data_IF_208394405463
#
_entry.id   IF_208394405463
#
_cell.length_a   1.000
_cell.length_b   1.000
_cell.length_c   1.000
_cell.angle_alpha   90.00
_cell.angle_beta   90.00
_cell.angle_gamma   90.00
#
_symmetry.space_group_name_H-M   'P 1'
#
loop_
_entity.id
_entity.type
_entity.pdbx_description
1 polymer ?
#
# COMPACT_ATOMS: atom_id res chain seq x y z
N UNK A 1 -10.37 -2.16 16.07
CA UNK A 1 -10.54 -1.13 15.11
C UNK A 1 -11.66 -1.06 14.49
N UNK A 2 -11.70 -0.20 13.53
CA UNK A 2 -12.78 0.33 12.87
C UNK A 2 -12.67 0.15 11.53
N UNK A 3 -13.85 -0.43 11.08
CA UNK A 3 -13.82 -0.59 9.77
C UNK A 3 -14.21 0.47 8.24
N UNK A 4 -13.13 0.68 7.83
CA UNK A 4 -13.41 1.11 6.82
C UNK A 4 -13.55 0.43 5.12
N UNK A 5 -14.59 1.78 4.79
CA UNK A 5 -14.15 1.05 3.06
C UNK A 5 -13.00 1.88 2.48
N UNK A 6 -12.48 2.37 2.48
CA UNK A 6 -11.61 3.23 1.91
C UNK A 6 -9.87 2.90 2.89
N UNK A 7 -8.87 2.25 3.01
CA UNK A 7 -7.73 2.30 3.55
C UNK A 7 -6.66 2.63 2.70
N UNK A 8 -5.66 3.62 3.46
CA UNK A 8 -4.39 4.40 3.17
C UNK A 8 -3.37 3.69 3.84
N UNK A 9 -2.23 3.12 3.01
CA UNK A 9 -0.83 3.14 3.42
C UNK A 9 -0.11 4.31 3.23
N UNK A 10 0.77 4.99 4.16
CA UNK A 10 1.97 5.90 3.46
C UNK A 10 3.21 5.37 2.82
N UNK A 11 3.40 4.26 2.97
CA UNK A 11 4.18 3.49 2.44
C UNK A 11 4.29 1.77 2.92
N UNK A 12 4.35 1.30 1.56
CA UNK A 12 4.16 -0.82 1.39
C UNK A 12 5.49 -0.72 0.55
N UNK A 13 6.28 -1.64 1.33
CA UNK A 13 7.72 -2.21 0.66
C UNK A 13 7.43 -3.71 0.06
N UNK A 14 7.85 -4.15 -0.84
CA UNK A 14 7.96 -5.73 -1.55
C UNK A 14 9.25 -5.56 -1.94
N UNK A 15 9.94 -6.81 -1.04
CA UNK A 15 11.37 -7.34 -1.42
C UNK A 15 11.03 -7.48 -3.05
N UNK A 16 11.91 -6.46 -3.84
CA UNK A 16 12.30 -7.36 -5.32
C UNK A 16 11.09 -6.51 -6.34
N UNK A 17 10.29 -6.07 -5.76
CA UNK A 17 9.65 -4.96 -6.89
C UNK A 17 9.83 -3.57 -6.08
N UNK A 18 10.44 -2.85 -7.24
CA UNK A 18 11.01 -1.30 -6.75
C UNK A 18 10.24 -0.63 -8.43
N UNK A 19 9.24 -1.26 -9.42
CA UNK A 19 8.84 -0.26 -10.51
C UNK A 19 6.99 -0.91 -10.04
N UNK A 20 6.65 0.63 -10.96
CA UNK A 20 4.99 0.82 -10.36
C UNK A 20 4.14 -0.39 -10.53
N UNK A 21 4.62 -1.16 -11.72
CA UNK A 21 3.31 -2.01 -12.49
C UNK A 21 3.61 -3.53 -11.95
N UNK A 22 4.67 -3.74 -11.39
CA UNK A 22 5.13 -4.87 -10.89
C UNK A 22 5.08 -5.01 -9.24
N UNK A 23 5.32 -3.66 -8.82
CA UNK A 23 4.35 -3.42 -7.50
C UNK A 23 3.42 -4.00 -7.50
N UNK A 24 2.48 -3.16 -7.50
CA UNK A 24 1.01 -3.35 -7.67
C UNK A 24 0.20 -4.47 -8.34
N UNK A 25 1.08 -5.63 -9.38
CA UNK A 25 0.86 -6.80 -9.36
C UNK A 25 1.19 -7.24 -7.99
N UNK A 26 2.14 -7.00 -7.18
CA UNK A 26 2.55 -8.02 -6.08
C UNK A 26 2.05 -7.44 -4.86
N UNK A 27 1.82 -6.47 -4.92
CA UNK A 27 -0.34 -6.07 -4.15
C UNK A 27 -1.19 -6.76 -3.90
N UNK A 28 -1.59 -7.04 -5.12
CA UNK A 28 -2.57 -7.93 -5.37
C UNK A 28 -2.76 -9.12 -5.32
N UNK A 29 -1.66 -9.66 -5.43
CA UNK A 29 -1.13 -11.31 -5.18
C UNK A 29 -1.11 -11.59 -3.64
N UNK A 30 -0.32 -10.28 -3.30
CA UNK A 30 -0.74 -10.38 -1.31
C UNK A 30 -2.19 -10.60 -0.91
N UNK A 31 -2.82 -9.67 -1.38
CA UNK A 31 -4.33 -9.65 -1.33
C UNK A 31 -4.96 -10.61 -1.22
N UNK A 32 -4.83 -11.07 -2.56
CA UNK A 32 -5.40 -12.73 -2.86
C UNK A 32 -4.83 -13.55 -2.22
N UNK A 33 -3.97 -13.82 -1.44
CA UNK A 33 -3.59 -14.97 -0.92
C UNK A 33 -3.80 -14.53 0.21
N UNK A 34 -4.69 -13.38 0.74
CA UNK A 34 -5.52 -13.53 2.19
C UNK A 34 -6.84 -13.76 1.78
N UNK A 35 -7.45 -14.21 0.96
CA UNK A 35 -8.49 -14.03 0.47
C UNK A 35 -9.32 -13.17 0.28
N UNK A 36 -8.34 -11.54 -0.23
CA UNK A 36 -9.70 -10.06 0.04
C UNK A 36 -9.08 -9.85 -1.67
N UNK A 37 -10.40 -9.23 -2.25
CA UNK A 37 -10.76 -9.25 -3.17
C UNK A 37 -10.84 -7.78 -3.02
N UNK A 38 -10.10 -6.59 -3.44
CA UNK A 38 -10.51 -5.09 -3.23
C UNK A 38 -9.92 -3.95 -4.69
N UNK A 39 -10.34 -2.79 -5.22
CA UNK A 39 -9.50 -1.72 -5.80
C UNK A 39 -8.59 -1.61 -5.12
N UNK A 40 -7.52 -1.86 -5.50
CA UNK A 40 -5.93 -1.33 -5.21
C UNK A 40 -5.10 -0.27 -6.13
N UNK A 41 -4.89 0.58 -5.59
CA UNK A 41 -4.41 1.97 -6.21
C UNK A 41 -2.97 2.50 -5.94
N UNK A 42 -2.00 2.13 -6.58
CA UNK A 42 -0.82 3.47 -5.98
C UNK A 42 -1.41 5.10 -5.55
N UNK A 43 -0.73 5.42 -4.81
CA UNK A 43 -1.33 6.90 -4.81
C UNK A 43 -0.24 7.97 -5.24
N UNK A 44 -1.05 8.48 -6.14
CA UNK A 44 -0.29 9.87 -6.95
C UNK A 44 -0.34 11.03 -6.75
N UNK A 45 0.29 11.87 -6.28
CA UNK A 45 0.18 12.54 -6.32
C UNK A 45 -0.18 14.08 -6.91
N UNK A 46 -0.11 15.44 -6.70
CA UNK A 46 -0.62 16.31 -7.53
C UNK A 46 0.82 16.76 -8.10
N UNK A 47 1.09 16.67 -9.52
CA UNK A 47 2.15 16.99 -10.37
C UNK A 47 1.20 17.19 -11.17
N UNK A 48 2.09 18.73 -11.74
CA UNK A 48 1.12 19.27 -13.02
C UNK A 48 0.97 18.27 -14.14
N UNK A 49 0.28 18.99 -15.08
CA UNK A 49 -0.76 17.87 -15.87
C UNK A 49 0.22 17.23 -16.92
N UNK A 50 1.59 16.96 -16.97
CA UNK A 50 2.47 16.24 -18.00
C UNK A 50 3.25 14.99 -17.79
N UNK A 51 2.86 14.70 -16.14
CA UNK A 51 3.52 13.49 -15.24
C UNK A 51 2.85 12.55 -14.13
N UNK A 52 1.48 11.91 -14.38
CA UNK A 52 0.62 10.91 -13.53
C UNK A 52 1.85 10.00 -12.99
N UNK A 53 2.98 10.23 -12.53
CA UNK A 53 3.64 9.65 -12.03
C UNK A 53 3.15 9.28 -10.53
N UNK A 54 3.25 7.43 -10.30
CA UNK A 54 3.29 7.56 -8.52
C UNK A 54 4.13 8.10 -7.53
N UNK A 55 3.55 8.44 -6.36
CA UNK A 55 4.83 9.01 -5.38
C UNK A 55 5.75 7.46 -4.99
N UNK A 56 6.80 6.97 -5.81
CA UNK A 56 7.88 6.55 -5.27
C UNK A 56 8.53 7.00 -4.05
N UNK A 57 8.64 6.18 -2.99
CA UNK A 57 9.63 6.81 -1.92
C UNK A 57 10.84 5.56 -1.83
N UNK A 58 11.56 6.32 -1.44
CA UNK A 58 12.73 5.84 -0.62
C UNK A 58 12.84 5.99 0.64
N UNK A 59 13.04 4.73 1.75
CA UNK A 59 13.67 5.03 2.49
C UNK A 59 15.05 4.01 3.23
N UNK A 60 15.85 4.90 3.87
CA UNK A 60 16.81 4.62 4.03
C UNK A 60 17.34 3.43 5.83
N UNK A 61 17.36 2.14 5.33
CA UNK A 61 17.55 1.58 6.48
C UNK A 61 19.12 0.99 7.05
N UNK A 62 20.11 1.42 7.61
CA UNK A 62 21.79 1.58 7.61
C UNK A 62 21.97 2.03 6.43
N UNK A 63 22.68 1.19 5.80
CA UNK A 63 23.64 1.00 4.31
C UNK A 63 22.43 0.93 3.34
N UNK A 64 21.31 0.76 3.33
CA UNK A 64 20.47 -0.14 1.77
C UNK A 64 19.38 1.22 2.63
N UNK A 65 19.05 1.36 0.53
CA UNK A 65 17.38 2.14 0.15
C UNK A 65 16.20 0.96 -0.05
N UNK A 66 15.24 1.65 0.63
CA UNK A 66 14.12 0.72 0.47
C UNK A 66 13.06 1.08 -0.40
N UNK A 67 12.85 0.42 -1.81
CA UNK A 67 11.96 1.61 -2.83
C UNK A 67 10.28 0.83 -2.35
N UNK A 68 9.52 1.77 -2.25
CA UNK A 68 7.93 1.70 -1.76
C UNK A 68 7.07 2.63 -2.51
N UNK A 69 6.11 2.37 -2.45
CA UNK A 69 4.56 2.88 -2.95
C UNK A 69 3.85 3.34 -1.49
N UNK A 70 2.94 4.55 -1.94
CA UNK A 70 1.96 4.77 -0.99
C UNK A 70 0.57 4.11 -1.77
N UNK A 71 -0.19 3.22 -0.95
CA UNK A 71 -1.17 2.43 -1.54
C UNK A 71 -2.59 3.08 -1.46
N UNK A 72 -3.25 2.64 -1.54
CA UNK A 72 -4.67 2.51 -1.18
C UNK A 72 -5.88 1.58 -1.62
N UNK A 73 -6.63 1.44 -0.63
CA UNK A 73 -7.18 -0.07 -1.45
C UNK A 73 -8.92 0.78 -0.78
N UNK A 74 -9.74 0.15 -2.14
CA UNK A 74 -11.10 0.94 -1.69
C UNK A 74 -12.13 -0.16 -1.89
N UNK A 75 -13.09 -0.21 -1.52
CA UNK A 75 -14.25 -0.79 -1.75
C UNK A 75 -14.32 -2.02 -0.88
N UNK A 76 -13.08 -2.06 0.40
CA UNK A 76 -13.12 -2.77 1.50
C UNK A 76 -14.38 -3.41 1.73
N UNK A 77 -14.56 -4.69 2.07
CA UNK A 77 -15.70 -5.66 3.46
C UNK A 77 -15.20 -4.96 4.62
N UNK A 78 -16.29 -4.76 5.43
CA UNK A 78 -16.00 -4.63 6.74
C UNK A 78 -15.22 -5.81 7.46
N UNK A 79 -15.24 -7.18 6.85
CA UNK A 79 -14.15 -8.07 7.44
C UNK A 79 -12.83 -7.81 6.98
N UNK A 80 -12.69 -7.59 5.63
CA UNK A 80 -11.34 -7.36 5.00
C UNK A 80 -10.45 -6.41 5.48
N UNK A 81 -11.21 -5.19 5.56
CA UNK A 81 -11.21 -3.79 6.54
C UNK A 81 -10.14 -3.79 7.68
N UNK A 82 -10.85 -4.71 8.45
CA UNK A 82 -10.71 -5.22 9.76
C UNK A 82 -9.27 -5.68 9.60
N UNK A 83 -8.76 -6.83 9.21
CA UNK A 83 -8.13 -7.92 8.77
C UNK A 83 -6.98 -7.32 8.49
N UNK A 84 -6.48 -6.63 6.91
CA UNK A 84 -5.78 -5.53 6.24
C UNK A 84 -4.75 -4.58 7.43
N UNK A 85 -5.84 -3.88 8.22
CA UNK A 85 -5.39 -3.33 9.39
C UNK A 85 -4.77 -4.06 10.83
N UNK A 86 -5.04 -5.28 11.05
CA UNK A 86 -4.18 -5.77 11.89
C UNK A 86 -3.29 -6.15 11.19
N UNK A 87 -3.09 -7.00 10.21
CA UNK A 87 -1.84 -7.43 9.59
C UNK A 87 -0.88 -7.13 8.76
N UNK A 88 -1.07 -5.76 8.07
CA UNK A 88 -0.83 -4.95 7.41
C UNK A 88 -0.18 -5.91 5.64
N UNK A 89 0.59 -5.39 4.58
CA UNK A 89 0.41 -5.76 3.58
C UNK A 89 2.23 -5.39 3.38
N UNK A 90 3.25 -5.85 2.59
CA UNK A 90 4.33 -5.69 2.69
C UNK A 90 5.29 -6.47 3.95
N UNK A 91 7.01 -5.88 3.65
CA UNK A 91 7.80 -5.94 4.70
C UNK A 91 7.49 -4.69 5.54
N UNK A 92 8.98 -4.50 6.81
CA UNK A 92 9.37 -3.31 6.92
C UNK A 92 7.89 -2.86 7.92
N UNK A 93 7.19 -3.44 8.87
CA UNK A 93 6.32 -3.23 9.49
C UNK A 93 6.40 -2.91 10.62
N UNK A 94 7.16 -3.59 11.55
CA UNK A 94 8.01 -2.58 12.88
C UNK A 94 8.92 -1.24 12.14
N UNK A 95 8.52 -0.44 11.17
CA UNK A 95 9.05 0.37 11.18
C UNK A 95 8.51 0.99 10.36
N UNK A 96 6.70 1.24 10.11
CA UNK A 96 5.70 1.86 9.80
C UNK A 96 4.98 1.92 8.33
N UNK A 97 5.92 0.93 8.06
CA UNK A 97 5.56 0.20 6.18
C UNK A 97 4.47 -0.37 6.30
N UNK A 98 3.63 -0.67 5.29
CA UNK A 98 2.28 -1.87 5.28
C UNK A 98 0.89 -1.57 5.97
N UNK A 99 1.60 -0.62 7.16
CA UNK A 99 0.42 -0.53 7.71
C UNK A 99 -0.83 0.93 6.95
N UNK A 100 -2.24 0.27 7.44
CA UNK A 100 -3.08 0.70 6.50
C UNK A 100 -4.38 1.56 7.75
N UNK A 101 -4.41 2.43 7.33
CA UNK A 101 -5.66 3.68 8.19
C UNK A 101 -6.86 3.63 7.25
N UNK A 102 -7.57 4.39 7.91
CA UNK A 102 -8.95 4.05 7.34
C UNK A 102 -8.93 5.89 6.68
N UNK A 103 -9.39 6.01 5.75
CA UNK A 103 -9.67 7.33 5.40
C UNK A 103 -10.43 8.07 5.62
N UNK A 104 -10.44 9.25 6.27
CA UNK A 104 -11.87 9.96 6.36
C UNK A 104 -12.42 10.88 5.52
N UNK A 105 -13.37 10.73 4.80
CA UNK A 105 -14.15 11.05 3.68
C UNK A 105 -15.42 12.37 4.24
#
# INVERSE_FOLDING_TARGET
MKPHKILYSRLVTIKGHTEEADFLDSVQDKLRKLDITCETLLFRGNISENNQRSIRKTIRIHDKEVVGFPVLLLNLSPQDSIKIQQIGVGGRRKMGCGHFVGVRV
#
